data_IF_578260193697
#
_entry.id   IF_578260193697
#
_cell.length_a   1.000
_cell.length_b   1.000
_cell.length_c   1.000
_cell.angle_alpha   90.00
_cell.angle_beta   90.00
_cell.angle_gamma   90.00
#
_symmetry.space_group_name_H-M   'P 1'
#
loop_
_entity.id
_entity.type
_entity.pdbx_description
1 polymer ?
#
# COMPACT_ATOMS: atom_id res chain seq x y z
N UNK A 1 24.88 14.64 -13.07
CA UNK A 1 24.10 15.45 -12.38
C UNK A 1 23.64 13.85 -11.78
N UNK A 2 24.02 13.81 -10.27
CA UNK A 2 22.99 12.69 -9.52
C UNK A 2 21.38 12.90 -9.24
N UNK A 3 20.78 11.80 -10.13
CA UNK A 3 19.11 11.87 -10.15
C UNK A 3 19.29 11.60 -8.82
N UNK A 4 18.18 12.79 -8.14
CA UNK A 4 18.07 12.94 -6.95
C UNK A 4 16.82 11.99 -6.74
N UNK A 5 16.87 10.92 -5.76
CA UNK A 5 16.15 9.88 -5.64
C UNK A 5 14.99 10.58 -5.27
N UNK A 6 13.56 10.13 -5.47
CA UNK A 6 12.49 10.42 -5.06
C UNK A 6 12.22 10.43 -3.29
N UNK A 7 12.07 11.90 -2.91
CA UNK A 7 12.18 11.58 -0.79
C UNK A 7 10.96 10.33 -0.80
N UNK A 8 10.96 9.73 -0.21
CA UNK A 8 10.29 8.70 0.76
C UNK A 8 9.28 9.33 0.90
N UNK A 9 9.27 10.74 1.11
CA UNK A 9 8.06 11.14 2.38
C UNK A 9 7.01 12.05 1.68
N UNK A 10 6.48 11.32 0.58
CA UNK A 10 5.23 11.93 -0.04
C UNK A 10 4.18 10.85 0.73
N UNK A 11 4.31 10.54 1.95
CA UNK A 11 2.99 9.85 2.81
C UNK A 11 2.05 11.35 2.50
N UNK A 12 1.34 11.38 1.69
CA UNK A 12 0.32 12.54 1.77
C UNK A 12 -0.88 12.13 1.71
N UNK A 13 -1.31 10.75 0.52
CA UNK A 13 -2.21 10.07 0.58
C UNK A 13 -3.46 9.77 1.57
N UNK A 14 -3.95 10.40 3.01
CA UNK A 14 -4.17 9.98 3.77
C UNK A 14 -5.45 9.02 3.73
N UNK A 15 -6.00 8.83 2.10
CA UNK A 15 -7.18 8.17 1.85
C UNK A 15 -6.28 6.51 1.55
N UNK A 16 -5.34 6.31 0.88
CA UNK A 16 -4.73 5.00 1.52
C UNK A 16 -4.28 4.49 2.83
N UNK A 17 -3.81 5.42 3.74
CA UNK A 17 -3.33 4.85 4.75
C UNK A 17 -4.47 4.36 5.87
N UNK A 18 -5.44 5.54 5.75
CA UNK A 18 -7.09 5.02 6.05
C UNK A 18 -7.66 4.18 5.42
N UNK A 19 -7.57 3.52 4.27
CA UNK A 19 -7.84 2.15 3.40
C UNK A 19 -7.15 1.33 4.43
N UNK A 20 -5.72 1.24 4.14
CA UNK A 20 -5.16 0.33 5.15
C UNK A 20 -5.22 -0.18 6.76
N UNK A 21 -5.54 1.21 7.28
CA UNK A 21 -6.16 1.04 8.64
C UNK A 21 -7.40 0.38 8.73
N UNK A 22 -8.00 0.70 8.07
CA UNK A 22 -9.80 0.07 8.13
C UNK A 22 -9.86 -1.18 7.96
N UNK A 23 -8.38 -1.54 7.35
CA UNK A 23 -8.22 -3.50 6.66
C UNK A 23 -7.68 -3.83 7.98
N UNK A 24 -6.85 -3.70 9.11
CA UNK A 24 -6.31 -3.57 9.70
C UNK A 24 -4.46 -3.65 9.96
N UNK A 25 -4.15 -3.44 8.68
CA UNK A 25 -2.99 -2.95 8.05
C UNK A 25 -2.32 -1.56 8.90
N UNK A 26 -1.07 -1.53 9.57
CA UNK A 26 -0.33 -0.47 9.51
C UNK A 26 0.45 0.55 8.46
N UNK A 27 0.61 -0.12 7.46
CA UNK A 27 1.50 0.51 6.89
C UNK A 27 1.46 -0.92 5.51
N UNK A 28 2.33 -0.53 4.44
CA UNK A 28 2.12 -1.31 3.07
C UNK A 28 3.32 -2.45 3.77
N UNK A 29 4.58 -2.75 4.27
CA UNK A 29 4.49 -3.45 4.85
C UNK A 29 4.26 -4.96 5.44
N UNK A 30 2.89 -4.32 6.30
CA UNK A 30 2.02 -5.82 6.93
C UNK A 30 1.28 -6.54 5.42
N UNK A 31 0.88 -5.01 4.31
CA UNK A 31 0.55 -5.56 3.67
C UNK A 31 0.84 -6.61 2.57
N UNK A 32 2.20 -6.10 2.81
CA UNK A 32 3.02 -6.89 1.45
C UNK A 32 3.47 -8.52 1.94
N UNK A 33 3.36 -8.96 3.65
CA UNK A 33 3.85 -9.64 4.36
C UNK A 33 2.48 -10.70 4.12
N UNK A 34 1.19 -10.28 4.00
CA UNK A 34 -0.10 -10.58 4.11
C UNK A 34 -0.42 -11.11 2.63
N UNK A 35 0.25 -10.35 1.73
CA UNK A 35 -0.10 -10.74 0.03
C UNK A 35 1.06 -11.35 -0.62
N UNK A 36 2.18 -11.62 0.08
CA UNK A 36 3.63 -11.90 -0.70
C UNK A 36 4.11 -10.82 -1.44
N UNK A 37 3.04 -9.86 -1.48
CA UNK A 37 3.80 -8.80 -2.85
C UNK A 37 5.45 -7.91 -2.17
N UNK A 38 5.56 -6.98 -2.94
CA UNK A 38 7.13 -5.88 -2.77
C UNK A 38 5.88 -4.57 -1.61
N UNK A 39 6.04 -4.19 -0.79
CA UNK A 39 5.25 -2.85 0.03
C UNK A 39 5.88 -1.87 -1.14
N UNK A 40 7.34 -1.95 -1.78
CA UNK A 40 7.52 -0.36 -2.57
C UNK A 40 6.28 -0.93 -4.12
N UNK A 41 5.69 -2.08 -4.61
CA UNK A 41 5.00 -2.38 -5.64
C UNK A 41 3.51 -1.97 -5.48
N UNK A 42 3.36 -2.15 -4.08
CA UNK A 42 1.50 -1.91 -3.34
C UNK A 42 2.06 -0.30 -3.07
N UNK A 43 2.88 0.30 -3.00
CA UNK A 43 2.45 1.77 -2.65
C UNK A 43 2.59 2.32 -4.47
N UNK A 44 3.35 1.85 -4.89
CA UNK A 44 3.23 2.25 -6.19
C UNK A 44 1.70 2.25 -7.26
N UNK A 45 1.07 1.03 -7.26
CA UNK A 45 -0.10 0.62 -7.08
C UNK A 45 -1.55 1.68 -6.44
N UNK A 46 -0.92 2.08 -5.09
CA UNK A 46 -1.91 2.51 -4.75
C UNK A 46 -1.95 3.91 -5.57
N UNK A 47 -1.28 4.59 -5.67
CA UNK A 47 -0.76 5.68 -6.44
C UNK A 47 -1.60 5.46 -7.92
N UNK A 48 -1.02 4.57 -8.81
CA UNK A 48 -1.00 4.29 -10.24
C UNK A 48 -2.50 3.83 -10.88
N UNK A 49 -2.57 2.66 -9.54
CA UNK A 49 -3.61 1.84 -9.92
C UNK A 49 -4.28 1.76 -8.91
N UNK A 50 -5.26 2.52 -8.14
CA UNK A 50 -6.29 2.72 -7.28
C UNK A 50 -6.92 1.74 -7.24
N UNK A 51 -7.89 1.19 -8.31
CA UNK A 51 -8.80 0.23 -8.01
C UNK A 51 -7.99 -1.09 -8.03
N UNK A 52 -7.11 -1.71 -8.41
CA UNK A 52 -6.49 -3.20 -8.55
C UNK A 52 -5.81 -2.67 -6.60
N UNK A 53 -5.08 -1.63 -6.47
CA UNK A 53 -4.93 -1.72 -5.07
C UNK A 53 -6.24 -1.67 -3.87
N UNK A 54 -7.47 -1.39 -4.37
CA UNK A 54 -8.34 -1.72 -3.52
C UNK A 54 -8.78 -2.83 -3.90
N UNK A 55 -8.70 -4.09 -4.89
CA UNK A 55 -8.66 -5.41 -4.69
C UNK A 55 -8.02 -6.24 -4.12
N UNK A 56 -6.56 -5.60 -4.18
CA UNK A 56 -5.87 -6.21 -3.26
C UNK A 56 -5.59 -6.40 -1.80
N UNK A 57 -6.27 -4.89 -1.43
CA UNK A 57 -6.69 -4.43 0.10
C UNK A 57 -7.57 -5.56 0.60
N UNK A 58 -8.73 -5.57 -0.22
CA UNK A 58 -10.33 -6.07 -0.05
C UNK A 58 -9.66 -7.52 0.28
N UNK A 59 -8.98 -7.94 -0.95
CA UNK A 59 -8.31 -9.56 -0.62
C UNK A 59 -7.87 -9.81 0.31
N UNK A 60 -6.67 -9.09 0.92
CA UNK A 60 -6.15 -9.39 1.88
C UNK A 60 -6.70 -9.29 3.43
N UNK A 61 -7.81 -8.37 3.77
CA UNK A 61 -8.37 -8.48 4.57
C UNK A 61 -9.54 -9.61 4.91
N UNK A 62 -9.58 -10.47 4.19
CA UNK A 62 -10.69 -11.70 4.29
C UNK A 62 -9.70 -12.81 4.55
N UNK A 63 -8.53 -12.82 4.80
CA UNK A 63 -7.74 -13.94 4.99
C UNK A 63 -8.00 -13.66 6.78
N UNK A 64 -8.25 -12.96 7.30
CA UNK A 64 -7.86 -12.97 8.72
C UNK A 64 -9.32 -13.14 9.68
N UNK A 65 -10.08 -13.69 9.51
CA UNK A 65 -10.79 -14.80 9.99
C UNK A 65 -10.83 -15.96 10.04
#
# INVERSE_FOLDING_TARGET
MRQMAPSTDDYKDSSVINGLKKKGFQNFEELAESTGESAQLLKNWSIFHPRRFALILAGAGAKVT
#
